data_IF_681166871714
#
_entry.id   IF_681166871714
#
_cell.length_a   1.000
_cell.length_b   1.000
_cell.length_c   1.000
_cell.angle_alpha   90.00
_cell.angle_beta   90.00
_cell.angle_gamma   90.00
#
_symmetry.space_group_name_H-M   'P 1'
#
loop_
_entity.id
_entity.type
_entity.pdbx_description
1 polymer ?
#
# COMPACT_ATOMS: atom_id res chain seq x y z
N UNK A 1 -70.62 -91.99 -19.63
CA UNK A 1 -70.63 -91.33 -18.32
C UNK A 1 -69.43 -91.53 -17.51
N UNK A 2 -69.56 -90.96 -16.35
CA UNK A 2 -68.10 -90.23 -15.82
C UNK A 2 -67.41 -89.57 -16.53
N UNK A 3 -67.20 -88.16 -15.28
CA UNK A 3 -67.01 -87.32 -14.33
C UNK A 3 -65.67 -86.81 -14.30
N UNK A 4 -65.85 -85.77 -14.38
CA UNK A 4 -64.88 -84.57 -14.62
C UNK A 4 -64.11 -84.52 -12.80
N UNK A 5 -63.01 -84.82 -12.65
CA UNK A 5 -62.32 -84.04 -11.75
C UNK A 5 -61.54 -82.95 -11.84
N UNK A 6 -61.38 -81.93 -11.43
CA UNK A 6 -60.96 -80.50 -11.48
C UNK A 6 -60.01 -80.88 -10.42
N UNK A 7 -58.62 -80.19 -10.54
CA UNK A 7 -57.75 -79.98 -9.30
C UNK A 7 -56.92 -78.41 -9.93
N UNK A 8 -57.44 -77.82 -8.95
CA UNK A 8 -56.63 -76.43 -9.39
C UNK A 8 -55.27 -76.40 -8.52
N UNK A 9 -54.24 -75.65 -9.29
CA UNK A 9 -52.97 -75.13 -9.55
C UNK A 9 -53.07 -73.97 -9.66
N UNK A 10 -52.68 -73.78 -8.23
CA UNK A 10 -52.48 -72.25 -7.80
C UNK A 10 -50.86 -71.57 -8.34
N UNK A 11 -51.04 -70.57 -9.10
CA UNK A 11 -49.49 -70.04 -9.90
C UNK A 11 -49.51 -69.16 -8.75
N UNK A 12 -48.54 -69.19 -8.15
CA UNK A 12 -47.29 -68.37 -7.30
C UNK A 12 -46.71 -67.37 -7.96
N UNK A 13 -47.14 -66.07 -8.06
CA UNK A 13 -46.50 -64.63 -8.49
C UNK A 13 -45.51 -64.66 -7.57
N UNK A 14 -44.39 -64.86 -8.05
CA UNK A 14 -43.27 -64.25 -7.77
C UNK A 14 -43.12 -62.46 -7.88
N UNK A 15 -42.86 -62.16 -6.88
CA UNK A 15 -42.73 -60.65 -7.01
C UNK A 15 -41.15 -60.22 -7.34
N UNK A 16 -40.30 -59.96 -7.98
CA UNK A 16 -38.88 -59.91 -8.57
C UNK A 16 -38.59 -58.78 -7.69
N UNK A 17 -38.23 -58.11 -6.45
CA UNK A 17 -37.76 -56.89 -5.87
C UNK A 17 -36.29 -56.60 -6.64
N UNK A 18 -36.47 -56.14 -8.22
CA UNK A 18 -35.35 -55.51 -8.06
C UNK A 18 -34.60 -54.03 -7.32
N UNK A 19 -33.41 -54.27 -6.49
CA UNK A 19 -33.08 -53.09 -5.87
C UNK A 19 -32.04 -52.37 -6.26
N UNK A 20 -32.21 -51.40 -7.43
CA UNK A 20 -31.35 -50.78 -7.94
C UNK A 20 -30.42 -49.99 -6.99
N UNK A 21 -29.36 -50.32 -6.42
CA UNK A 21 -28.32 -49.61 -5.75
C UNK A 21 -27.78 -48.12 -6.56
N UNK A 22 -28.77 -47.33 -6.37
CA UNK A 22 -27.50 -46.01 -6.57
C UNK A 22 -26.86 -45.43 -5.73
N UNK A 23 -25.42 -45.89 -6.65
CA UNK A 23 -24.18 -45.91 -6.35
C UNK A 23 -23.49 -44.09 -6.37
N UNK A 24 -24.27 -43.89 -5.63
CA UNK A 24 -24.39 -41.94 -5.96
C UNK A 24 -22.80 -41.65 -5.69
N UNK A 25 -21.66 -41.86 -6.91
CA UNK A 25 -20.45 -41.36 -7.06
C UNK A 25 -20.42 -40.08 -6.79
N UNK A 26 -20.03 -39.66 -5.25
CA UNK A 26 -19.37 -38.96 -4.49
C UNK A 26 -18.05 -37.99 -5.84
N UNK A 27 -17.98 -37.44 -7.06
CA UNK A 27 -17.43 -36.75 -7.66
C UNK A 27 -16.26 -36.12 -6.25
N UNK A 28 -15.03 -36.55 -6.58
CA UNK A 28 -14.38 -35.53 -5.47
C UNK A 28 -14.46 -34.03 -6.05
N UNK A 29 -14.97 -33.36 -5.26
CA UNK A 29 -14.78 -31.80 -5.71
C UNK A 29 -13.34 -31.43 -5.84
N UNK A 30 -12.90 -31.24 -7.05
CA UNK A 30 -11.87 -30.67 -7.24
C UNK A 30 -11.88 -29.67 -6.43
N UNK A 31 -10.89 -29.17 -5.50
CA UNK A 31 -10.60 -28.62 -4.90
C UNK A 31 -10.11 -27.30 -5.42
N UNK A 32 -11.12 -25.81 -5.97
CA UNK A 32 -10.16 -25.10 -6.62
C UNK A 32 -9.17 -24.44 -6.40
N UNK A 33 -8.23 -24.44 -7.11
CA UNK A 33 -7.27 -24.04 -6.48
C UNK A 33 -6.99 -22.26 -6.61
N UNK A 34 -6.22 -22.61 -5.29
CA UNK A 34 -6.52 -21.14 -4.65
C UNK A 34 -6.49 -19.74 -5.56
N UNK A 35 -7.15 -18.84 -5.78
CA UNK A 35 -6.82 -17.40 -6.52
C UNK A 35 -5.15 -16.99 -6.22
N UNK A 36 -4.00 -16.74 -6.87
CA UNK A 36 -2.96 -16.12 -6.50
C UNK A 36 -3.23 -14.33 -6.88
N UNK A 37 -2.95 -13.99 -5.67
CA UNK A 37 -2.94 -12.60 -5.45
C UNK A 37 -1.21 -12.05 -5.33
N UNK A 38 -0.45 -11.56 -6.50
CA UNK A 38 0.55 -10.99 -6.53
C UNK A 38 0.50 -9.12 -5.89
N UNK A 39 1.26 -9.18 -4.75
CA UNK A 39 1.61 -7.69 -4.27
C UNK A 39 2.65 -7.21 -4.72
N UNK A 40 2.73 -5.85 -5.80
CA UNK A 40 3.81 -5.35 -6.26
C UNK A 40 3.76 -4.36 -5.10
N UNK A 41 5.02 -3.91 -4.62
CA UNK A 41 5.67 -2.96 -3.62
C UNK A 41 6.86 -2.40 -4.62
N UNK A 42 6.76 -1.07 -3.25
CA UNK A 42 8.54 -0.34 -3.74
C UNK A 42 9.15 -0.78 -2.94
N UNK A 43 10.50 -0.13 -2.23
CA UNK A 43 11.53 -0.81 -1.54
C UNK A 43 11.49 -1.32 -0.42
N UNK A 44 11.94 -2.73 -0.92
CA UNK A 44 12.06 -3.22 0.66
C UNK A 44 13.10 -3.51 1.37
N UNK A 45 14.20 -1.62 1.58
CA UNK A 45 14.86 -1.21 1.91
C UNK A 45 14.45 -0.21 3.36
N UNK A 46 13.29 -0.08 2.58
CA UNK A 46 12.31 1.12 3.22
C UNK A 46 11.90 -0.05 4.47
N UNK A 47 11.65 0.65 5.75
CA UNK A 47 11.20 -0.07 6.71
C UNK A 47 9.57 -0.05 6.63
N UNK A 48 9.12 1.01 6.29
CA UNK A 48 7.60 0.81 5.32
C UNK A 48 7.36 0.02 5.08
N UNK A 49 7.43 -0.50 4.03
CA UNK A 49 7.46 -1.14 2.65
C UNK A 49 7.45 -2.82 3.37
N UNK A 50 8.60 -2.74 4.17
CA UNK A 50 8.83 -3.84 4.51
C UNK A 50 7.66 -4.66 5.54
N UNK A 51 7.26 -4.00 6.48
CA UNK A 51 6.55 -3.81 7.51
C UNK A 51 4.94 -3.88 6.70
N UNK A 52 4.32 -3.39 6.07
CA UNK A 52 3.62 -3.69 4.80
C UNK A 52 3.65 -5.06 4.21
N UNK A 53 4.79 -5.15 3.74
CA UNK A 53 4.48 -7.05 3.53
C UNK A 53 4.28 -8.22 4.62
N UNK A 54 5.11 -7.79 5.89
CA UNK A 54 4.87 -8.48 6.83
C UNK A 54 3.28 -8.43 7.13
N UNK A 55 2.32 -6.97 7.14
CA UNK A 55 0.52 -6.86 7.24
C UNK A 55 0.52 -7.71 6.24
N UNK A 56 0.74 -7.61 5.00
CA UNK A 56 0.40 -8.63 4.18
C UNK A 56 0.23 -10.10 3.99
N UNK A 57 1.46 -10.78 4.35
CA UNK A 57 2.05 -11.91 4.60
C UNK A 57 0.91 -12.54 6.03
N UNK A 58 0.79 -11.75 6.25
CA UNK A 58 0.10 -12.48 8.14
C UNK A 58 -1.44 -12.27 7.74
N UNK A 59 -2.17 -11.23 6.97
CA UNK A 59 -3.08 -11.23 6.62
C UNK A 59 -3.56 -12.83 5.57
N UNK A 60 -2.40 -12.46 4.58
CA UNK A 60 -2.86 -14.07 3.81
C UNK A 60 -2.56 -15.53 4.55
N UNK A 61 -2.19 -15.45 5.55
CA UNK A 61 -1.74 -16.89 6.29
C UNK A 61 -3.44 -16.87 7.23
N UNK A 62 -4.08 -15.74 8.04
CA UNK A 62 -5.07 -15.98 8.79
C UNK A 62 -6.36 -16.18 7.73
N UNK A 63 -6.22 -15.55 6.57
CA UNK A 63 -7.60 -15.95 5.01
C UNK A 63 -7.26 -17.14 4.78
N UNK A 64 -6.38 -17.98 4.02
CA UNK A 64 -6.20 -19.18 3.86
C UNK A 64 -6.64 -19.17 2.60
N UNK A 65 -7.21 -18.44 1.93
CA UNK A 65 -8.45 -18.50 0.84
C UNK A 65 -7.30 -18.25 -0.39
N UNK A 66 -6.65 -17.54 -0.63
CA UNK A 66 -5.68 -16.90 -1.35
C UNK A 66 -3.97 -17.83 -1.72
N UNK A 67 -3.31 -17.65 -2.43
CA UNK A 67 -1.84 -17.70 -2.82
C UNK A 67 -1.32 -15.94 -2.77
N UNK A 68 -0.37 -15.81 -1.63
CA UNK A 68 0.32 -14.36 -1.74
C UNK A 68 1.11 -14.57 -2.38
N UNK A 69 1.78 -13.84 -3.35
CA UNK A 69 3.38 -13.53 -3.58
C UNK A 69 3.94 -12.24 -4.25
N UNK A 70 4.54 -11.36 -2.66
CA UNK A 70 4.68 -9.86 -2.80
C UNK A 70 6.28 -10.02 -3.82
N UNK A 71 6.25 -8.95 -3.73
CA UNK A 71 7.69 -8.26 -4.83
C UNK A 71 8.26 -6.91 -4.66
N UNK A 72 8.89 -7.15 -4.35
CA UNK A 72 9.81 -5.38 -3.63
C UNK A 72 10.80 -4.85 -4.61
N UNK A 73 10.82 -3.92 -4.48
CA UNK A 73 12.30 -3.10 -5.04
C UNK A 73 12.86 -3.06 -4.34
N UNK A 74 14.70 -2.72 -5.09
CA UNK A 74 15.80 -2.72 -4.33
C UNK A 74 15.69 -0.93 -3.96
N UNK A 75 15.32 0.02 -4.52
CA UNK A 75 15.44 1.32 -4.25
C UNK A 75 14.20 2.06 -4.53
N UNK A 76 14.11 3.11 -4.47
CA UNK A 76 12.32 3.86 -4.49
C UNK A 76 12.47 4.05 -5.81
N UNK A 77 13.69 4.41 -6.76
CA UNK A 77 13.42 4.48 -8.07
C UNK A 77 14.08 3.60 -9.23
N UNK A 78 13.92 2.59 -8.36
CA UNK A 78 13.85 0.94 -9.66
C UNK A 78 12.58 0.87 -10.41
N UNK A 79 12.18 2.02 -11.19
CA UNK A 79 10.85 1.25 -11.88
C UNK A 79 10.92 0.18 -12.79
N UNK A 80 12.40 -0.10 -13.13
CA UNK A 80 12.19 -1.13 -14.11
C UNK A 80 12.10 -2.63 -13.44
N UNK A 81 12.25 -2.92 -12.11
CA UNK A 81 11.83 -4.06 -11.67
C UNK A 81 10.79 -4.23 -11.22
N UNK A 82 9.95 -2.75 -10.74
CA UNK A 82 8.60 -2.80 -11.17
C UNK A 82 7.96 -3.35 -12.15
N UNK A 83 8.05 -2.63 -13.39
CA UNK A 83 7.80 -3.45 -14.32
C UNK A 83 7.68 -4.95 -14.56
N UNK A 84 8.96 -5.22 -14.64
CA UNK A 84 9.14 -6.44 -14.98
C UNK A 84 8.63 -7.80 -13.89
N UNK A 85 8.17 -7.25 -12.35
CA UNK A 85 7.31 -7.64 -11.67
C UNK A 85 5.37 -7.91 -12.05
N UNK A 86 5.55 -6.87 -12.88
CA UNK A 86 3.92 -6.58 -13.60
C UNK A 86 4.45 -7.33 -14.40
N UNK A 87 4.89 -7.55 -15.42
CA UNK A 87 4.96 -8.39 -16.73
C UNK A 87 4.98 -9.73 -16.09
N UNK A 88 5.57 -9.83 -15.40
CA UNK A 88 6.22 -11.41 -14.95
C UNK A 88 4.92 -12.09 -13.96
N UNK A 89 3.60 -11.26 -13.27
CA UNK A 89 2.41 -11.71 -13.08
C UNK A 89 1.61 -11.79 -14.19
N UNK A 90 1.79 -10.48 -15.12
CA UNK A 90 0.86 -11.36 -16.39
C UNK A 90 1.02 -12.50 -16.86
N UNK A 91 2.53 -12.87 -17.01
CA UNK A 91 2.81 -14.41 -18.12
C UNK A 91 2.04 -15.26 -16.64
N UNK A 92 2.43 -14.91 -15.24
CA UNK A 92 2.06 -16.52 -14.51
C UNK A 92 0.34 -16.54 -14.78
N UNK A 93 -0.34 -15.75 -14.81
CA UNK A 93 -1.70 -15.47 -14.78
C UNK A 93 -2.30 -15.16 -13.44
N UNK A 94 -1.80 -14.30 -12.96
CA UNK A 94 -2.25 -14.16 -11.00
C UNK A 94 -3.75 -13.70 -11.59
N UNK A 95 -4.35 -14.12 -10.71
CA UNK A 95 -6.09 -13.46 -10.54
C UNK A 95 -6.24 -12.16 -10.01
N UNK A 96 -5.33 -11.16 -9.20
CA UNK A 96 -5.45 -10.25 -8.80
C UNK A 96 -3.56 -9.19 -8.45
N UNK A 97 -3.46 -8.28 -8.81
CA UNK A 97 -2.10 -7.65 -8.79
C UNK A 97 -2.83 -6.28 -7.83
N UNK A 98 -2.11 -6.29 -6.76
CA UNK A 98 -2.32 -5.11 -5.95
C UNK A 98 -1.25 -4.34 -5.66
N UNK A 99 -1.01 -3.25 -6.41
CA UNK A 99 0.34 -2.35 -6.72
C UNK A 99 0.51 -0.98 -6.42
N UNK A 100 1.66 -0.81 -5.49
CA UNK A 100 2.56 0.91 -5.28
C UNK A 100 3.07 0.99 -5.94
N UNK A 101 2.59 2.11 -7.15
CA UNK A 101 3.13 2.86 -8.17
C UNK A 101 4.77 3.21 -7.54
N UNK A 102 5.23 3.34 -8.15
CA UNK A 102 7.04 4.12 -7.43
C UNK A 102 6.86 5.34 -8.83
N UNK A 103 6.43 5.17 -9.88
CA UNK A 103 5.81 6.33 -10.79
C UNK A 103 4.74 6.29 -11.03
N UNK A 104 3.97 7.42 -11.21
CA UNK A 104 2.33 7.83 -11.27
C UNK A 104 2.06 7.28 -12.70
N UNK A 105 2.83 8.08 -13.15
CA UNK A 105 2.98 7.68 -14.78
C UNK A 105 3.15 6.54 -15.66
N UNK A 106 4.49 6.58 -15.36
CA UNK A 106 5.09 5.31 -16.03
C UNK A 106 4.61 3.62 -15.37
N UNK A 107 4.01 3.36 -14.47
CA UNK A 107 3.27 2.21 -14.30
C UNK A 107 1.76 2.17 -14.90
N UNK A 108 1.44 3.01 -15.31
CA UNK A 108 -0.17 3.02 -16.21
C UNK A 108 -0.28 1.82 -17.28
N UNK A 109 1.09 2.27 -17.82
CA UNK A 109 1.00 0.67 -19.04
C UNK A 109 0.96 -0.68 -18.63
N UNK A 110 1.95 -0.97 -17.42
CA UNK A 110 2.06 -2.17 -17.06
C UNK A 110 0.67 -2.60 -16.34
N UNK A 111 -0.05 -1.67 -15.84
CA UNK A 111 -1.11 -1.66 -15.20
C UNK A 111 -2.20 -2.26 -16.42
N UNK A 112 -2.94 -1.47 -17.52
CA UNK A 112 -3.14 -1.32 -18.44
C UNK A 112 -2.94 -3.26 -18.87
N UNK A 113 -1.78 -3.20 -19.12
CA UNK A 113 -1.52 -4.54 -19.69
C UNK A 113 -2.22 -5.47 -19.17
N UNK A 114 -2.11 -5.86 -17.49
CA UNK A 114 -2.08 -6.56 -16.72
C UNK A 114 -3.79 -6.44 -16.70
N UNK A 115 -4.55 -5.48 -16.92
CA UNK A 115 -6.13 -5.34 -17.38
C UNK A 115 -6.86 -5.83 -18.40
N UNK A 116 -5.79 -6.05 -19.47
CA UNK A 116 -5.71 -6.54 -20.83
C UNK A 116 -5.49 -7.89 -20.70
N UNK A 117 -5.25 -9.02 -19.86
CA UNK A 117 -4.84 -9.79 -20.30
C UNK A 117 -5.99 -10.52 -18.71
N UNK A 118 -7.14 -9.90 -18.41
CA UNK A 118 -8.60 -10.05 -17.68
C UNK A 118 -7.62 -10.46 -16.29
N UNK A 119 -6.62 -9.34 -15.82
CA UNK A 119 -6.22 -9.43 -14.86
C UNK A 119 -7.17 -8.87 -13.69
N UNK A 120 -7.72 -8.83 -12.28
CA UNK A 120 -8.02 -7.58 -11.77
C UNK A 120 -6.83 -7.09 -11.05
N UNK A 121 -6.78 -5.72 -11.12
CA UNK A 121 -5.66 -4.68 -10.20
C UNK A 121 -6.64 -3.89 -9.58
N UNK A 122 -5.78 -3.73 -8.40
CA UNK A 122 -6.02 -2.77 -7.45
C UNK A 122 -4.47 -1.66 -7.00
N UNK A 123 -4.86 -0.60 -7.10
CA UNK A 123 -3.91 0.57 -7.06
C UNK A 123 -3.88 0.74 -5.79
N UNK A 124 -2.63 0.94 -4.61
CA UNK A 124 -2.74 1.21 -3.21
C UNK A 124 -1.73 2.39 -3.12
N UNK A 125 -1.79 3.07 -1.51
CA UNK A 125 -0.48 3.60 -1.52
C UNK A 125 -0.33 4.70 -2.12
N UNK A 126 -0.05 4.83 -3.45
CA UNK A 126 0.38 6.10 -4.40
C UNK A 126 -0.73 5.74 -5.70
N UNK A 127 -1.18 7.16 -5.97
CA UNK A 127 -2.14 7.40 -6.77
C UNK A 127 -1.57 7.10 -8.73
N UNK A 128 -2.56 6.65 -9.37
CA UNK A 128 -2.14 6.64 -10.61
C UNK A 128 -2.23 7.94 -11.12
N UNK A 129 -1.89 8.60 -12.51
CA UNK A 129 -1.81 9.75 -12.65
C UNK A 129 -2.82 9.67 -13.75
N UNK A 130 -4.21 10.22 -13.23
CA UNK A 130 -5.28 10.98 -13.65
C UNK A 130 -4.86 10.56 -15.35
N UNK A 131 -4.42 11.97 -15.96
CA UNK A 131 -4.33 11.69 -17.33
C UNK A 131 -3.64 10.87 -18.12
N UNK A 132 -3.02 9.74 -17.78
CA UNK A 132 -2.36 8.62 -18.04
C UNK A 132 -3.34 7.58 -18.34
N UNK A 133 -4.14 7.85 -17.03
CA UNK A 133 -4.53 6.58 -17.06
C UNK A 133 -6.06 7.25 -17.80
N UNK A 134 -6.72 7.98 -18.44
CA UNK A 134 -7.60 8.77 -19.43
C UNK A 134 -6.69 8.49 -20.66
N UNK A 135 -5.41 8.61 -21.06
CA UNK A 135 -4.35 8.24 -22.45
C UNK A 135 -4.47 6.53 -22.58
N UNK A 136 -4.37 6.20 -21.44
CA UNK A 136 -4.39 4.69 -21.68
C UNK A 136 -5.91 3.97 -21.78
N UNK A 137 -7.25 5.03 -22.08
CA UNK A 137 -7.87 4.40 -21.97
C UNK A 137 -9.02 3.29 -20.48
N UNK A 138 -8.03 4.05 -19.68
CA UNK A 138 -8.59 3.30 -18.13
C UNK A 138 -9.28 4.85 -17.51
N UNK A 139 -10.29 4.36 -16.73
CA UNK A 139 -11.14 5.21 -15.74
C UNK A 139 -10.10 6.21 -15.07
N UNK A 140 -10.88 7.58 -14.83
CA UNK A 140 -9.78 8.64 -14.68
C UNK A 140 -10.13 8.22 -12.99
N UNK A 141 -11.03 8.02 -12.44
CA UNK A 141 -11.98 7.58 -11.09
C UNK A 141 -11.19 5.63 -10.42
N UNK A 142 -9.74 5.72 -11.60
CA UNK A 142 -9.32 4.55 -11.24
C UNK A 142 -9.68 3.67 -9.57
N UNK A 143 -9.79 2.97 -9.45
CA UNK A 143 -10.15 2.29 -7.87
C UNK A 143 -8.79 2.10 -7.05
N UNK A 144 -8.36 3.22 -6.19
CA UNK A 144 -7.28 3.20 -5.59
C UNK A 144 -7.53 3.20 -3.83
N UNK A 145 -6.93 2.61 -3.01
CA UNK A 145 -6.83 2.51 -1.90
C UNK A 145 -5.45 2.76 -0.88
N UNK A 146 -5.58 4.18 -0.34
CA UNK A 146 -4.62 4.89 0.19
C UNK A 146 -4.98 5.90 0.96
N UNK A 147 -4.09 6.69 1.81
CA UNK A 147 -4.87 7.87 2.81
C UNK A 147 -4.88 8.88 2.13
N UNK A 148 -5.44 10.28 2.46
CA UNK A 148 -5.58 11.37 2.08
C UNK A 148 -3.96 11.98 2.73
N UNK A 149 -2.42 11.77 1.81
CA UNK A 149 -1.43 11.76 1.83
C UNK A 149 -1.56 13.84 1.86
N UNK A 150 -2.50 15.10 1.62
CA UNK A 150 -2.02 16.10 1.81
C UNK A 150 -2.63 16.94 3.46
N UNK A 151 -3.68 16.01 3.60
CA UNK A 151 -3.93 15.76 5.33
C UNK A 151 -3.24 15.30 5.98
N UNK A 152 -2.69 14.34 5.90
CA UNK A 152 -1.49 13.89 6.88
C UNK A 152 -0.52 14.63 7.01
N UNK A 153 0.05 15.11 5.97
CA UNK A 153 1.26 15.80 6.17
C UNK A 153 0.95 17.38 6.34
N UNK A 154 -0.13 17.62 5.98
CA UNK A 154 -0.78 19.60 7.00
C UNK A 154 -1.02 19.35 8.30
N UNK A 155 -1.34 17.82 8.66
CA UNK A 155 -1.62 17.76 10.03
C UNK A 155 -0.44 17.18 10.76
N UNK A 156 0.85 17.08 10.41
CA UNK A 156 2.06 17.30 11.00
C UNK A 156 2.99 18.44 10.87
N UNK A 157 2.69 19.12 9.96
CA UNK A 157 3.21 20.35 9.21
C UNK A 157 2.62 21.55 10.48
N UNK A 158 1.27 21.08 10.75
CA UNK A 158 1.02 22.00 11.69
C UNK A 158 1.04 21.93 13.14
N UNK A 159 1.72 20.14 13.26
CA UNK A 159 2.60 20.20 14.83
C UNK A 159 4.03 20.81 14.64
N UNK A 160 4.56 21.07 13.79
CA UNK A 160 5.45 22.26 13.92
C UNK A 160 5.36 23.21 13.72
N UNK A 161 4.26 23.88 13.08
CA UNK A 161 4.33 25.08 13.02
C UNK A 161 3.84 26.38 14.20
N UNK A 162 2.71 25.28 15.56
CA UNK A 162 2.57 24.98 16.59
C UNK A 162 3.79 25.58 17.19
N UNK A 163 4.34 24.58 17.68
CA UNK A 163 5.74 24.29 18.00
C UNK A 163 6.51 25.09 17.62
N UNK A 164 6.87 25.67 16.44
CA UNK A 164 8.11 26.95 16.47
C UNK A 164 7.40 28.16 16.24
N UNK A 165 6.37 28.32 15.87
CA UNK A 165 5.43 29.67 16.22
C UNK A 165 6.23 30.66 14.58
N UNK A 166 4.95 31.50 14.29
CA UNK A 166 5.07 32.35 13.30
C UNK A 166 6.94 32.86 13.35
N UNK A 167 6.96 32.99 11.73
CA UNK A 167 8.30 33.72 10.76
C UNK A 167 9.69 32.29 10.97
N UNK A 168 9.28 31.10 11.83
CA UNK A 168 10.17 30.48 12.16
C UNK A 168 10.64 29.69 10.57
N UNK A 169 12.11 29.34 10.64
CA UNK A 169 12.67 29.13 9.24
C UNK A 169 12.56 27.66 9.14
N UNK A 170 11.76 27.18 8.10
CA UNK A 170 11.58 25.56 7.55
C UNK A 170 12.45 25.37 6.03
N UNK A 171 12.55 23.99 5.81
CA UNK A 171 12.81 23.00 4.68
C UNK A 171 11.85 22.07 4.89
N UNK A 172 11.31 22.06 3.56
CA UNK A 172 10.79 20.63 2.83
C UNK A 172 11.84 19.71 2.31
N UNK A 173 12.11 18.28 3.05
CA UNK A 173 12.66 17.02 2.06
C UNK A 173 11.68 16.62 1.45
N UNK A 174 11.18 16.58 -0.11
CA UNK A 174 10.41 15.77 -0.84
C UNK A 174 10.68 14.47 -1.07
N UNK A 175 9.76 13.81 -1.44
CA UNK A 175 9.64 12.79 -2.26
C UNK A 175 9.96 12.67 -3.21
N UNK A 176 10.12 11.55 -4.05
CA UNK A 176 10.33 11.00 -5.65
C UNK A 176 9.00 11.89 -6.23
N UNK A 177 9.83 12.90 -7.28
CA UNK A 177 8.44 13.98 -7.88
C UNK A 177 7.54 13.13 -9.32
N UNK A 178 8.12 11.85 -9.43
CA UNK A 178 7.23 11.01 -10.38
C UNK A 178 6.04 10.38 -9.70
N UNK A 179 5.98 10.47 -7.79
CA UNK A 179 5.15 9.81 -7.47
C UNK A 179 3.87 11.09 -6.83
N UNK A 180 2.76 10.68 -7.28
CA UNK A 180 1.50 11.33 -6.63
C UNK A 180 1.42 11.97 -5.42
N UNK A 181 1.93 11.41 -4.12
CA UNK A 181 1.59 11.29 -2.99
C UNK A 181 3.23 12.03 -2.73
N UNK A 182 4.21 12.03 -3.00
CA UNK A 182 5.24 13.41 -2.77
C UNK A 182 4.38 14.43 -3.25
N UNK A 183 3.83 14.99 -4.23
CA UNK A 183 3.30 16.29 -4.67
C UNK A 183 2.17 16.51 -3.76
N UNK A 184 1.48 15.85 -3.03
CA UNK A 184 0.36 15.87 -2.06
C UNK A 184 0.90 16.08 -0.69
N UNK A 185 1.73 15.66 -0.08
CA UNK A 185 2.54 15.85 0.92
C UNK A 185 3.34 17.08 0.82
N UNK A 186 3.81 17.25 -0.09
CA UNK A 186 4.27 18.77 -0.06
C UNK A 186 3.45 19.81 -0.50
N UNK A 187 2.20 19.81 -1.27
CA UNK A 187 0.81 20.35 -0.99
C UNK A 187 0.30 20.53 0.77
N UNK A 188 0.35 20.07 1.56
CA UNK A 188 0.28 19.52 2.63
C UNK A 188 0.91 20.15 4.20
N UNK A 189 1.81 19.96 3.54
CA UNK A 189 3.08 21.11 4.02
C UNK A 189 3.15 22.59 4.15
N UNK A 190 3.15 22.67 2.55
CA UNK A 190 2.83 23.97 2.15
C UNK A 190 1.52 24.98 2.50
N UNK A 191 0.30 24.19 3.38
CA UNK A 191 -1.02 24.76 3.63
C UNK A 191 0.00 25.24 5.17
N UNK A 192 0.36 24.46 5.95
CA UNK A 192 0.73 24.62 7.14
C UNK A 192 2.12 25.87 7.66
N UNK A 193 2.54 26.16 6.29
CA UNK A 193 4.21 27.10 6.05
C UNK A 193 2.78 28.35 5.97
N UNK A 194 1.75 28.51 4.97
CA UNK A 194 1.25 29.94 5.21
C UNK A 194 0.21 29.95 6.31
N UNK A 195 -0.45 28.69 6.70
CA UNK A 195 -1.20 28.90 7.93
C UNK A 195 -0.27 29.19 8.94
N UNK A 196 0.85 29.09 9.37
CA UNK A 196 1.49 29.72 11.05
C UNK A 196 2.11 30.68 10.23
N UNK A 197 2.33 31.18 8.74
CA UNK A 197 3.30 32.22 8.33
C UNK A 197 4.70 31.52 8.65
N UNK A 198 5.07 30.44 8.30
CA UNK A 198 6.07 29.79 8.44
C UNK A 198 7.43 30.55 7.00
N UNK A 199 8.86 30.82 7.44
CA UNK A 199 9.42 30.92 6.56
C UNK A 199 10.03 29.81 5.93
N UNK A 200 9.94 29.25 4.53
CA UNK A 200 10.16 28.33 3.45
C UNK A 200 11.27 28.67 2.86
N UNK A 201 12.83 28.13 3.43
CA UNK A 201 14.42 28.57 3.02
C UNK A 201 13.99 27.81 1.63
N UNK A 202 14.21 26.28 1.51
CA UNK A 202 14.29 25.67 0.44
C UNK A 202 13.24 24.26 0.48
N UNK A 203 13.18 23.60 -0.98
CA UNK A 203 12.05 22.81 -0.59
C UNK A 203 13.15 21.89 -2.15
N UNK A 204 13.15 20.55 -1.84
CA UNK A 204 14.42 19.81 -2.08
C UNK A 204 13.82 18.00 -1.93
N UNK A 205 13.90 17.29 -3.34
CA UNK A 205 13.89 16.11 -3.17
C UNK A 205 15.17 15.26 -2.71
N UNK A 206 14.50 14.29 -1.60
CA UNK A 206 15.74 13.02 -1.69
C UNK A 206 15.14 11.56 -2.13
N UNK A 207 14.23 11.83 -2.69
CA UNK A 207 13.76 10.89 -3.71
C UNK A 207 13.33 9.61 -2.58
N UNK A 208 12.92 9.74 -1.43
CA UNK A 208 12.67 8.89 -0.19
C UNK A 208 14.04 8.57 0.45
N UNK A 209 14.97 8.77 0.24
CA UNK A 209 16.44 7.79 0.23
C UNK A 209 16.48 8.15 1.74
N UNK A 210 17.56 7.84 2.30
CA UNK A 210 18.17 7.64 3.81
C UNK A 210 19.22 8.57 3.28
N UNK A 211 19.82 8.11 2.93
CA UNK A 211 21.57 8.21 2.48
C UNK A 211 21.59 9.56 1.46
N UNK A 212 20.57 10.26 0.61
CA UNK A 212 20.27 11.53 -0.30
C UNK A 212 19.84 12.22 0.76
N UNK A 213 18.97 12.15 1.58
CA UNK A 213 18.00 13.01 2.77
C UNK A 213 19.80 13.39 3.67
N UNK A 214 20.54 12.38 4.01
CA UNK A 214 21.33 12.65 4.84
C UNK A 214 22.85 13.91 3.91
N UNK A 215 23.00 13.36 2.98
CA UNK A 215 23.75 14.21 2.09
C UNK A 215 23.56 15.66 1.88
N UNK A 216 21.71 15.83 1.56
CA UNK A 216 21.23 17.09 0.80
C UNK A 216 21.01 17.98 2.38
N UNK A 217 20.82 17.29 3.49
CA UNK A 217 20.52 18.02 4.58
C UNK A 217 22.03 18.86 5.17
N UNK A 218 22.98 17.98 5.22
CA UNK A 218 24.31 18.25 5.39
C UNK A 218 24.96 19.40 4.63
N UNK A 219 24.25 19.72 3.19
CA UNK A 219 24.88 20.53 2.28
C UNK A 219 23.65 21.93 2.73
N UNK A 220 22.44 21.56 2.97
CA UNK A 220 21.01 22.63 3.28
C UNK A 220 21.83 23.42 4.59
N UNK A 221 22.13 22.61 5.91
CA UNK A 221 22.79 23.05 6.95
C UNK A 221 23.74 24.08 6.88
N UNK A 222 24.74 23.99 5.88
CA UNK A 222 25.47 25.12 5.66
C UNK A 222 25.58 26.17 4.61
N UNK A 223 24.43 25.88 3.31
CA UNK A 223 23.86 27.00 3.31
C UNK A 223 22.75 27.99 4.24
N UNK A 224 21.62 26.87 5.76
CA UNK A 224 20.70 27.39 6.14
C UNK A 224 21.19 27.37 7.75
N UNK A 225 22.30 27.79 8.50
CA UNK A 225 22.48 27.74 9.61
C UNK A 225 21.89 27.95 10.64
N UNK A 226 20.63 28.62 10.49
CA UNK A 226 19.47 29.15 11.04
C UNK A 226 18.27 28.79 10.77
N UNK A 227 18.51 27.76 10.41
CA UNK A 227 17.15 26.68 9.68
C UNK A 227 16.29 26.17 11.61
N UNK A 228 15.08 25.85 11.27
CA UNK A 228 14.24 25.62 12.90
C UNK A 228 13.51 24.38 12.62
N UNK A 229 13.26 24.24 11.67
CA UNK A 229 12.20 23.21 11.13
C UNK A 229 12.61 22.10 10.13
N UNK A 230 12.60 20.61 10.08
CA UNK A 230 12.34 20.34 8.96
C UNK A 230 10.71 19.13 8.51
N UNK A 231 10.72 19.48 7.42
CA UNK A 231 9.37 19.09 7.07
C UNK A 231 9.43 17.92 5.83
N UNK A 232 10.05 16.16 6.52
CA UNK A 232 10.33 15.39 5.69
C UNK A 232 8.87 14.61 5.19
N UNK A 233 8.91 14.38 3.61
CA UNK A 233 7.63 13.69 3.50
C UNK A 233 7.66 12.09 3.61
N UNK A 234 8.52 11.58 4.20
CA UNK A 234 8.73 10.22 4.81
C UNK A 234 9.70 9.97 6.01
N UNK A 235 9.35 8.98 6.78
CA UNK A 235 10.34 8.62 7.56
C UNK A 235 11.58 8.57 7.39
N UNK A 236 12.03 7.37 6.38
CA UNK A 236 13.26 7.43 5.59
C UNK A 236 14.15 8.50 5.53
N UNK A 237 13.67 9.14 4.95
CA UNK A 237 14.23 10.55 4.58
C UNK A 237 14.93 11.52 6.30
N UNK A 238 13.43 11.24 7.10
CA UNK A 238 13.69 12.18 8.08
C UNK A 238 15.08 11.75 9.28
N UNK A 239 15.24 9.92 8.54
CA UNK A 239 16.40 9.37 9.61
C UNK A 239 17.68 10.10 9.03
N UNK A 240 17.99 10.15 7.64
CA UNK A 240 18.90 10.98 7.23
C UNK A 240 18.84 12.50 7.71
N UNK A 241 18.09 13.14 7.89
CA UNK A 241 18.20 14.33 8.28
C UNK A 241 18.39 14.30 9.62
N UNK A 242 18.29 13.83 10.41
CA UNK A 242 18.19 13.69 11.87
C UNK A 242 19.77 13.11 12.07
N UNK A 243 20.35 12.18 11.32
CA UNK A 243 22.02 11.62 11.34
C UNK A 243 23.01 13.00 10.85
N UNK A 244 22.28 14.00 9.49
CA UNK A 244 23.05 15.44 9.30
C UNK A 244 23.28 16.07 10.36
N UNK A 245 21.73 16.34 11.10
CA UNK A 245 21.88 17.17 11.97
C UNK A 245 22.75 16.86 13.27
N UNK A 246 22.85 15.94 14.12
CA UNK A 246 23.51 14.87 14.68
C UNK A 246 24.74 15.30 14.78
N UNK A 247 25.18 15.21 13.51
CA UNK A 247 26.74 15.14 13.09
C UNK A 247 27.14 16.53 13.21
N UNK A 248 26.26 17.25 12.79
CA UNK A 248 26.74 19.01 12.71
C UNK A 248 26.16 19.37 14.38
N UNK A 249 26.21 18.64 15.48
CA UNK A 249 25.77 19.05 17.08
C UNK A 249 24.58 20.06 17.22
N UNK A 250 23.55 19.93 16.36
CA UNK A 250 22.56 20.86 16.59
C UNK A 250 21.14 19.76 17.02
N UNK A 251 21.74 18.88 17.26
CA UNK A 251 19.94 17.87 18.14
C UNK A 251 19.31 18.63 18.83
N UNK A 252 18.03 18.29 19.15
CA UNK A 252 17.11 18.84 19.57
C UNK A 252 17.33 20.63 19.08
N UNK A 253 18.13 21.08 18.63
CA UNK A 253 17.42 22.60 18.68
C UNK A 253 16.58 23.09 16.87
N UNK A 254 16.97 21.67 16.22
CA UNK A 254 16.29 21.52 15.33
C UNK A 254 15.08 20.65 14.80
N UNK A 255 13.84 21.40 15.24
CA UNK A 255 12.11 20.14 15.21
C UNK A 255 12.26 19.14 14.01
N UNK A 256 12.17 18.30 13.62
CA UNK A 256 12.33 17.37 12.23
C UNK A 256 10.43 16.69 12.38
N UNK A 257 10.38 16.96 11.71
CA UNK A 257 8.64 15.99 11.27
C UNK A 257 9.04 15.04 10.21
N UNK A 258 8.21 13.71 10.17
CA UNK A 258 8.31 12.57 8.98
C UNK A 258 6.60 12.08 8.97
N UNK A 259 6.64 11.23 7.86
CA UNK A 259 5.94 10.49 7.56
C UNK A 259 6.08 8.72 7.61
N UNK A 260 5.19 8.11 7.84
CA UNK A 260 5.36 6.25 7.65
C UNK A 260 4.96 5.87 9.06
N UNK A 261 5.46 6.61 10.15
CA UNK A 261 5.17 6.24 11.36
C UNK A 261 6.26 4.44 12.12
N UNK A 262 7.29 4.61 11.00
CA UNK A 262 8.34 3.42 11.07
C UNK A 262 9.32 3.26 12.38
N UNK A 263 9.60 1.91 12.69
CA UNK A 263 10.15 1.58 14.69
C UNK A 263 11.19 2.68 14.59
N UNK A 264 11.92 2.68 13.33
CA UNK A 264 12.89 3.50 13.91
C UNK A 264 12.99 4.55 13.65
N UNK A 265 11.83 6.04 13.70
CA UNK A 265 11.70 6.95 13.89
C UNK A 265 10.87 7.23 15.36
N UNK A 266 9.98 5.79 15.53
CA UNK A 266 9.85 5.81 16.49
C UNK A 266 10.39 6.09 18.05
N UNK A 267 11.42 5.42 18.07
CA UNK A 267 12.45 5.42 18.73
C UNK A 267 13.40 7.06 19.08
N UNK A 268 13.00 7.57 17.60
CA UNK A 268 14.08 8.88 17.80
C UNK A 268 12.96 10.12 18.44
N UNK A 269 11.52 9.90 18.26
CA UNK A 269 10.59 10.72 18.65
C UNK A 269 10.63 10.12 20.20
N UNK A 270 10.88 9.02 21.09
CA UNK A 270 11.16 8.65 22.42
C UNK A 270 12.23 9.38 22.94
N UNK A 271 13.49 9.80 22.13
CA UNK A 271 14.50 10.09 22.23
C UNK A 271 14.43 11.59 22.71
N UNK A 272 13.33 12.08 21.79
CA UNK A 272 13.25 13.64 21.67
C UNK A 272 13.99 14.66 20.60
N UNK A 273 14.78 13.50 19.68
CA UNK A 273 15.01 13.63 17.97
C UNK A 273 14.19 14.33 17.06
N UNK A 274 13.15 13.60 16.66
CA UNK A 274 12.30 14.03 16.11
C UNK A 274 11.46 14.03 17.03
N UNK A 275 10.08 14.99 16.25
CA UNK A 275 8.69 15.65 16.79
C UNK A 275 7.54 14.88 16.63
N UNK A 276 7.76 14.73 15.97
CA UNK A 276 6.40 14.13 15.20
C UNK A 276 6.54 12.91 13.81
N UNK A 277 5.44 12.10 13.46
CA UNK A 277 5.56 11.91 12.32
C UNK A 277 3.44 11.23 11.82
N UNK A 278 3.54 10.58 11.16
CA UNK A 278 2.20 10.47 10.70
C UNK A 278 2.07 8.73 10.56
N UNK A 279 1.24 8.62 11.03
CA UNK A 279 0.62 6.77 10.83
C UNK A 279 -0.37 6.85 9.77
N UNK A 280 -0.13 5.84 9.02
CA UNK A 280 -0.92 5.83 7.85
C UNK A 280 -1.21 4.43 7.89
N UNK A 281 -0.87 3.45 8.94
CA UNK A 281 -1.54 2.00 8.86
C UNK A 281 -1.20 1.53 7.35
N UNK A 282 0.34 0.62 7.18
CA UNK A 282 1.14 0.56 6.41
C UNK A 282 -0.05 -1.10 5.93
N UNK A 283 0.48 -1.48 7.21
CA UNK A 283 0.04 -3.31 7.30
C UNK A 283 -1.25 -3.49 7.24
N UNK A 284 -2.44 -2.79 7.53
CA UNK A 284 -3.52 -2.66 7.13
C UNK A 284 -4.05 -2.45 5.92
N UNK A 285 -3.40 -0.98 5.52
CA UNK A 285 -3.52 -0.77 4.01
C UNK A 285 -3.52 -1.64 3.06
N UNK A 286 -2.17 -2.67 2.82
CA UNK A 286 -1.85 -3.52 1.69
C UNK A 286 -3.18 -4.57 2.25
N UNK A 287 -3.39 -5.13 3.31
CA UNK A 287 -4.56 -6.31 3.77
C UNK A 287 -5.27 -5.74 3.25
N UNK A 288 -6.05 -4.64 3.51
CA UNK A 288 -7.40 -3.71 2.83
C UNK A 288 -7.18 -3.43 1.36
N UNK A 289 -6.35 -3.30 0.75
CA UNK A 289 -6.32 -3.37 -1.10
C UNK A 289 -6.50 -4.59 -1.62
N UNK A 290 -5.80 -5.94 -0.68
CA UNK A 290 -6.19 -7.26 -1.10
C UNK A 290 -7.71 -7.77 -1.06
N UNK A 291 -8.36 -7.16 0.38
CA UNK A 291 -9.43 -7.62 0.64
C UNK A 291 -10.71 -6.94 -0.55
N UNK A 292 -10.13 -5.61 -0.89
CA UNK A 292 -10.97 -4.87 -1.86
C UNK A 292 -11.06 -5.47 -3.31
N UNK A 293 -9.82 -6.47 -3.51
CA UNK A 293 -9.55 -7.09 -4.80
C UNK A 293 -10.03 -8.54 -4.50
N UNK A 294 -9.80 -9.22 -3.65
CA UNK A 294 -11.17 -10.15 -3.67
C UNK A 294 -12.50 -10.06 -3.55
N UNK A 295 -12.89 -8.78 -3.21
CA UNK A 295 -13.99 -8.62 -3.27
C UNK A 295 -14.73 -8.57 -4.95
N UNK A 296 -13.68 -7.63 -5.66
CA UNK A 296 -14.14 -7.15 -7.31
C UNK A 296 -14.16 -8.59 -7.62
N UNK A 297 -13.43 -9.44 -7.32
CA UNK A 297 -13.28 -11.02 -7.81
C UNK A 297 -14.59 -11.88 -8.09
N UNK A 298 -15.11 -11.66 -6.22
CA UNK A 298 -16.58 -11.89 -6.14
C UNK A 298 -17.56 -11.19 -6.84
N UNK A 299 -17.01 -10.52 -8.07
CA UNK A 299 -18.45 -9.84 -8.69
C UNK A 299 -18.88 -8.23 -7.87
N UNK A 300 -18.15 -8.29 -6.59
CA UNK A 300 -18.64 -6.60 -5.79
C UNK A 300 -17.92 -5.53 -7.10
N UNK A 301 -19.11 -4.65 -7.43
CA UNK A 301 -18.34 -2.77 -8.47
C UNK A 301 -17.46 -2.41 -7.47
N UNK A 302 -16.54 -1.59 -7.26
CA UNK A 302 -16.02 -1.23 -6.30
C UNK A 302 -15.00 -0.40 -7.60
N UNK A 303 -15.34 1.10 -7.19
CA UNK A 303 -14.28 2.85 -7.84
C UNK A 303 -14.12 3.29 -7.28
N UNK A 304 -13.04 4.30 -7.20
CA UNK A 304 -13.00 5.39 -6.90
C UNK A 304 -11.60 5.19 -5.56
N UNK A 305 -11.75 6.49 -4.66
CA UNK A 305 -10.62 6.22 -3.34
C UNK A 305 -11.42 5.90 -2.47
N UNK A 306 -10.82 4.29 -2.02
CA UNK A 306 -11.49 3.88 -0.99
C UNK A 306 -10.07 4.89 0.48
N UNK A 307 -10.64 5.24 1.21
CA UNK A 307 -10.08 6.20 1.54
C UNK A 307 -9.37 5.40 3.03
N UNK A 308 -8.00 5.35 3.61
CA UNK A 308 -7.64 4.67 4.59
C UNK A 308 -7.71 6.13 5.00
N UNK A 309 -7.19 5.84 7.18
CA UNK A 309 -6.93 6.59 8.16
C UNK A 309 -5.53 6.79 8.16
N UNK A 310 -5.47 8.52 8.34
CA UNK A 310 -3.92 8.62 9.20
C UNK A 310 -3.98 9.41 10.72
N UNK A 311 -3.11 9.04 11.20
CA UNK A 311 -2.60 9.77 12.95
C UNK A 311 -1.21 9.98 12.94
N UNK A 312 -1.65 11.41 13.37
CA UNK A 312 -0.14 12.27 13.97
C UNK A 312 0.29 11.88 15.37
N UNK A 313 1.47 10.75 15.10
CA UNK A 313 1.96 10.37 16.20
C UNK A 313 3.21 11.17 17.21
N UNK A 314 2.94 11.37 18.60
CA UNK A 314 3.95 12.32 19.21
C UNK A 314 4.48 11.00 20.23
N UNK A 315 5.41 12.11 21.00
CA UNK A 315 5.87 10.99 22.18
C UNK A 315 4.71 10.55 23.14
N UNK A 316 3.53 11.40 22.83
CA UNK A 316 2.59 10.80 23.95
C UNK A 316 1.76 9.37 23.36
N UNK A 317 1.77 9.50 22.58
CA UNK A 317 1.54 8.39 21.90
C UNK A 317 2.10 7.03 21.82
N UNK A 318 3.46 6.93 22.28
CA UNK A 318 4.67 6.26 22.12
C UNK A 318 4.64 5.43 23.58
#
# INVERSE_FOLDING_TARGET
MKKVNRSKTMQGLGIFLVLALLTVFALPALAADKPVVGLVMKSLANEFFKTMEEGARKFAAEDGTFELIPVGMNSETDIDTQVAAMENFVVKKVDLIVVAPADSVGMVTSVKKAIDAGITVVNFDVTLDKQALKKAGLPEDFLFVGPDNAVGAEMVGDHLGETLGKGAKVIIIEGNPGADNAKQRKEGFMRSVDKFGLKLLDSKTAHWETEEANTLMTNLLTKYPDVQGIMCANDSMALGVEKAIAAAGKTGKIQIVGFDNIGAIQNLIKDGKVLATIDQFGPEMAANAIKVGMKIMKGEKLSGWQKTPVKLITKKDL
#
